data_IF_061586513020
#
_entry.id   IF_061586513020
#
_cell.length_a   1.000
_cell.length_b   1.000
_cell.length_c   1.000
_cell.angle_alpha   90.00
_cell.angle_beta   90.00
_cell.angle_gamma   90.00
#
_symmetry.space_group_name_H-M   'P 1'
#
loop_
_entity.id
_entity.type
_entity.pdbx_description
1 polymer ?
#
# COMPACT_ATOMS: atom_id res chain seq x y z
N UNK A 1 10.39 -10.79 -4.52
CA UNK A 1 9.49 -10.40 -3.19
C UNK A 1 9.89 -9.12 -2.89
N UNK A 2 9.26 -8.15 -2.38
CA UNK A 2 9.80 -6.89 -1.88
C UNK A 2 10.43 -6.82 -0.54
N UNK A 3 11.37 -6.28 -0.28
CA UNK A 3 12.24 -6.64 1.08
C UNK A 3 11.49 -5.56 2.27
N UNK A 4 11.26 -6.03 3.32
CA UNK A 4 10.51 -5.58 4.15
C UNK A 4 11.40 -4.58 5.28
N UNK A 5 10.72 -3.37 5.15
CA UNK A 5 11.92 -2.18 5.71
C UNK A 5 11.88 -2.13 7.28
N UNK A 6 12.49 -2.32 8.31
CA UNK A 6 12.92 -2.30 9.29
C UNK A 6 12.39 -1.13 9.95
N UNK A 7 12.32 -0.67 11.37
CA UNK A 7 11.93 0.49 11.94
C UNK A 7 13.53 1.01 12.06
N UNK A 8 13.82 2.16 12.26
CA UNK A 8 14.68 3.30 12.02
C UNK A 8 15.27 3.03 13.88
N UNK A 9 14.67 2.78 14.76
CA UNK A 9 14.88 2.77 16.04
C UNK A 9 15.25 2.00 16.71
N UNK A 10 14.84 0.71 16.18
CA UNK A 10 14.46 -0.63 17.02
C UNK A 10 14.46 -1.80 16.44
N UNK A 11 15.11 -1.70 14.47
CA UNK A 11 14.58 -2.55 13.79
C UNK A 11 13.79 -3.65 13.56
N UNK A 12 12.60 -3.33 14.69
CA UNK A 12 11.28 -3.94 14.26
C UNK A 12 10.68 -3.87 13.12
N UNK A 13 9.87 -4.67 12.74
CA UNK A 13 8.94 -4.43 11.33
C UNK A 13 8.15 -2.66 11.37
N UNK A 14 8.25 -2.21 10.39
CA UNK A 14 8.24 -0.90 10.32
C UNK A 14 6.50 -0.98 9.96
N UNK A 15 5.74 0.00 10.70
CA UNK A 15 4.30 0.11 10.22
C UNK A 15 3.82 1.22 9.34
N UNK A 16 4.47 2.01 10.00
CA UNK A 16 4.21 3.64 9.53
C UNK A 16 5.29 4.02 8.76
N UNK A 17 4.97 5.33 8.15
CA UNK A 17 6.08 6.10 7.22
C UNK A 17 5.46 7.02 7.49
N UNK A 18 6.68 8.09 8.05
CA UNK A 18 6.11 9.47 8.60
C UNK A 18 7.18 10.53 7.31
N UNK A 19 6.34 11.14 6.39
CA UNK A 19 7.28 11.79 5.16
C UNK A 19 8.03 12.83 5.76
N UNK A 20 8.32 13.69 6.52
CA UNK A 20 9.12 14.64 6.77
C UNK A 20 9.75 14.30 7.35
N UNK A 21 10.24 13.34 8.43
CA UNK A 21 10.98 12.88 8.89
C UNK A 21 12.12 11.73 8.19
N UNK A 22 11.04 11.24 6.75
CA UNK A 22 11.48 10.40 6.07
C UNK A 22 11.86 9.04 6.60
N UNK A 23 11.15 8.55 7.60
CA UNK A 23 11.47 7.34 8.84
C UNK A 23 10.22 6.67 8.68
N UNK A 24 10.95 5.47 8.22
CA UNK A 24 9.69 3.92 8.83
C UNK A 24 9.92 3.44 10.07
N UNK A 25 8.76 3.69 10.89
CA UNK A 25 8.70 3.27 12.60
C UNK A 25 7.51 2.35 12.62
N UNK A 26 7.76 1.28 13.53
CA UNK A 26 7.10 0.71 14.37
C UNK A 26 6.02 1.41 15.12
N UNK A 27 4.88 0.65 15.32
CA UNK A 27 3.89 1.19 16.75
C UNK A 27 4.39 2.15 17.78
N UNK A 28 5.42 1.39 18.19
CA UNK A 28 5.79 1.80 20.06
C UNK A 28 7.01 2.97 19.54
N UNK A 29 7.72 3.10 18.50
CA UNK A 29 8.57 4.07 18.01
C UNK A 29 7.52 5.33 17.55
N UNK A 30 6.91 5.39 16.61
CA UNK A 30 5.82 6.30 16.09
C UNK A 30 5.04 6.91 17.61
N UNK A 31 4.39 6.15 19.05
CA UNK A 31 4.00 6.63 19.94
C UNK A 31 4.89 7.84 20.27
N UNK A 32 5.87 6.93 20.59
CA UNK A 32 7.25 7.93 21.02
C UNK A 32 7.50 9.37 20.45
N UNK A 33 7.74 9.17 19.19
CA UNK A 33 8.18 10.16 18.46
C UNK A 33 6.85 11.22 18.83
N UNK A 34 6.04 11.24 17.92
CA UNK A 34 4.46 11.72 17.10
C UNK A 34 3.81 12.15 18.44
N UNK A 35 3.67 10.80 19.07
CA UNK A 35 3.22 11.39 20.76
C UNK A 35 3.82 12.01 22.17
N UNK A 36 4.94 11.76 22.21
CA UNK A 36 5.66 12.89 23.02
C UNK A 36 6.18 14.20 22.54
N UNK A 37 5.63 14.64 21.29
CA UNK A 37 6.05 15.97 20.93
C UNK A 37 4.95 16.44 19.78
N UNK A 38 4.77 17.35 20.26
CA UNK A 38 3.34 18.26 19.50
C UNK A 38 3.87 18.45 18.23
N UNK A 39 4.74 18.79 17.69
CA UNK A 39 5.21 19.41 16.45
C UNK A 39 5.51 18.00 15.67
N UNK A 40 5.82 16.90 16.04
CA UNK A 40 6.20 15.80 15.55
C UNK A 40 4.62 15.01 15.03
N UNK A 41 3.37 15.19 16.38
CA UNK A 41 2.60 15.02 15.89
C UNK A 41 1.55 15.85 14.78
N UNK A 42 2.43 16.77 14.24
CA UNK A 42 1.50 17.43 12.93
C UNK A 42 2.27 16.30 11.48
N UNK A 43 3.03 15.70 11.59
CA UNK A 43 3.81 15.29 10.48
C UNK A 43 2.95 14.10 9.87
N UNK A 44 2.62 14.35 8.62
CA UNK A 44 1.82 12.92 7.92
C UNK A 44 2.26 12.31 7.52
N UNK A 45 1.92 11.05 8.10
CA UNK A 45 2.16 9.58 7.97
C UNK A 45 1.24 8.74 7.51
N UNK A 46 1.80 7.93 6.77
CA UNK A 46 1.66 7.00 5.65
C UNK A 46 1.62 5.43 6.87
N UNK A 47 0.36 4.74 6.28
CA UNK A 47 0.80 3.22 6.88
C UNK A 47 1.42 2.30 5.92
N UNK A 48 1.92 1.54 6.60
CA UNK A 48 2.86 0.63 5.39
C UNK A 48 1.69 -0.58 5.37
N UNK A 49 1.86 -1.09 4.09
CA UNK A 49 1.06 -2.21 3.40
C UNK A 49 1.39 -3.54 4.62
N UNK A 50 0.70 -4.57 5.00
CA UNK A 50 1.27 -5.66 5.94
C UNK A 50 2.06 -6.74 5.05
N UNK A 51 2.38 -6.86 3.82
CA UNK A 51 2.36 -7.78 2.91
C UNK A 51 3.35 -6.85 2.17
N UNK A 52 3.66 -5.86 1.99
CA UNK A 52 4.42 -5.51 0.85
C UNK A 52 5.67 -4.48 0.93
N UNK A 53 4.67 -3.85 2.30
CA UNK A 53 5.64 -2.39 2.70
C UNK A 53 5.49 -1.09 1.94
N UNK A 54 4.72 -1.51 1.18
CA UNK A 54 4.34 0.15 0.08
C UNK A 54 3.78 1.03 1.14
N UNK A 55 3.37 1.92 1.32
CA UNK A 55 3.24 3.32 1.51
C UNK A 55 1.51 2.86 1.52
N UNK A 56 0.53 3.00 1.71
CA UNK A 56 -0.86 2.72 1.68
C UNK A 56 -1.50 4.34 1.39
N UNK A 57 -2.60 4.23 0.88
CA UNK A 57 -2.93 6.22 0.86
C UNK A 57 -3.83 6.52 2.26
N UNK A 58 -3.50 5.67 2.91
CA UNK A 58 -4.76 6.03 4.26
C UNK A 58 -3.17 6.65 4.92
N UNK A 59 -3.56 7.93 5.24
CA UNK A 59 -3.04 9.28 6.05
C UNK A 59 -3.37 9.41 7.11
N UNK A 60 -2.31 9.81 8.17
CA UNK A 60 -3.16 10.22 9.53
C UNK A 60 -2.10 11.50 10.52
N UNK A 61 -2.93 12.08 10.74
CA UNK A 61 -2.33 13.32 11.45
C UNK A 61 -2.77 13.23 12.83
N UNK A 62 -1.83 13.69 14.06
CA UNK A 62 -2.14 13.58 15.62
C UNK A 62 -1.52 12.83 16.23
N UNK A 63 -1.51 13.04 17.45
CA UNK A 63 -0.88 12.46 18.40
C UNK A 63 -0.87 10.76 18.84
N UNK A 64 -2.05 10.60 18.41
CA UNK A 64 -2.58 8.77 18.61
C UNK A 64 -3.24 8.19 17.14
N UNK A 65 -2.30 7.47 16.48
CA UNK A 65 -2.64 6.41 15.56
C UNK A 65 -3.32 5.02 16.47
N UNK A 66 -4.50 4.68 16.15
CA UNK A 66 -4.18 3.39 16.53
C UNK A 66 -3.61 2.13 15.94
N UNK A 67 -3.44 1.13 16.57
CA UNK A 67 -2.01 0.26 15.54
C UNK A 67 -3.33 -0.28 14.71
N UNK A 68 -3.14 -0.20 13.50
CA UNK A 68 -4.22 -0.59 12.39
C UNK A 68 -2.95 -1.55 11.40
N UNK A 69 -3.92 -2.36 10.57
CA UNK A 69 -3.13 -2.79 9.11
C UNK A 69 -4.12 -2.43 8.34
N UNK A 70 -3.00 -2.05 7.32
CA UNK A 70 -3.31 -1.66 5.92
C UNK A 70 -2.80 -3.11 4.50
N UNK A 71 -3.34 -3.47 3.57
CA UNK A 71 -3.25 -3.71 2.70
C UNK A 71 -3.59 -3.08 1.81
N UNK A 72 -2.54 -2.91 0.76
CA UNK A 72 -2.47 -2.13 -0.70
C UNK A 72 -3.29 -3.25 -1.91
N UNK A 73 -4.05 -2.50 -2.51
CA UNK A 73 -5.21 -3.19 -3.59
C UNK A 73 -4.41 -3.98 -4.49
N UNK A 74 -2.70 -4.38 -4.53
CA UNK A 74 -2.15 -5.00 -5.09
C UNK A 74 -1.94 -6.68 -4.67
N UNK A 75 -2.09 -6.27 -3.25
CA UNK A 75 -1.59 -7.40 -1.95
C UNK A 75 -3.26 -7.78 -1.63
N UNK A 76 -3.93 -7.05 -1.87
CA UNK A 76 -5.76 -7.65 -1.86
C UNK A 76 -5.61 -9.13 -2.63
N UNK A 77 -5.44 -8.40 -3.98
CA UNK A 77 -5.83 -9.05 -5.49
C UNK A 77 -4.55 -10.06 -5.24
N UNK A 78 -3.47 -9.99 -4.52
CA UNK A 78 -2.40 -11.05 -4.69
C UNK A 78 -2.65 -12.54 -3.42
N UNK A 79 -3.68 -11.86 -2.81
CA UNK A 79 -4.33 -13.17 -1.91
C UNK A 79 -4.89 -14.28 -2.42
N UNK A 80 -5.09 -14.13 -3.87
CA UNK A 80 -5.61 -15.25 -4.82
C UNK A 80 -4.58 -16.05 -5.44
N UNK A 81 -3.11 -15.35 -5.31
CA UNK A 81 -2.15 -16.46 -5.84
C UNK A 81 -1.32 -17.09 -4.73
N UNK A 82 -1.93 -17.81 -3.55
CA UNK A 82 -0.88 -18.55 -2.85
C UNK A 82 -1.55 -20.00 -2.45
N UNK A 83 -2.10 -20.41 -3.67
CA UNK A 83 -2.15 -21.64 -3.97
C UNK A 83 -1.33 -22.73 -4.44
N UNK A 84 -0.83 -23.59 -3.79
CA UNK A 84 0.14 -24.42 -4.54
C UNK A 84 1.33 -24.25 -4.93
N UNK A 85 2.59 -24.09 -4.01
CA UNK A 85 4.08 -24.39 -3.92
C UNK A 85 3.88 -25.76 -2.80
N UNK A 86 3.32 -27.19 -3.65
CA UNK A 86 3.32 -28.33 -3.02
C UNK A 86 3.04 -29.52 -4.18
N UNK A 87 3.69 -29.85 -4.92
CA UNK A 87 3.67 -31.76 -5.70
C UNK A 87 4.60 -32.77 -5.08
N UNK A 88 5.75 -32.73 -4.64
CA UNK A 88 6.84 -33.92 -4.29
C UNK A 88 6.36 -34.89 -5.24
N UNK A 89 7.09 -35.55 -5.82
CA UNK A 89 7.19 -36.93 -6.92
C UNK A 89 6.25 -37.56 -7.66
N UNK A 90 6.43 -37.43 -9.00
CA UNK A 90 7.28 -38.34 -9.55
C UNK A 90 7.29 -38.03 -11.56
N UNK A 91 8.25 -38.73 -12.13
CA UNK A 91 8.88 -38.62 -13.30
C UNK A 91 8.19 -38.18 -14.41
N UNK A 92 8.64 -37.82 -15.69
CA UNK A 92 8.36 -37.66 -17.27
C UNK A 92 7.24 -37.20 -17.67
N UNK A 93 7.66 -36.24 -18.75
CA UNK A 93 7.35 -36.13 -19.93
C UNK A 93 7.46 -34.35 -20.36
N UNK A 94 8.26 -34.19 -21.53
CA UNK A 94 8.09 -33.21 -22.45
C UNK A 94 7.22 -32.14 -23.16
N UNK A 95 8.02 -31.36 -23.21
CA UNK A 95 7.05 -29.99 -24.21
C UNK A 95 6.88 -28.83 -23.06
N UNK A 96 6.87 -27.68 -23.32
CA UNK A 96 7.37 -26.60 -24.82
C UNK A 96 6.82 -25.52 -24.29
N UNK A 97 7.13 -24.48 -24.71
CA UNK A 97 6.49 -22.74 -24.74
C UNK A 97 6.53 -21.96 -23.68
N UNK A 98 6.77 -21.05 -23.34
CA UNK A 98 6.39 -19.77 -22.65
C UNK A 98 5.54 -19.11 -24.20
N UNK A 99 4.24 -19.06 -23.73
CA UNK A 99 3.50 -17.82 -23.66
C UNK A 99 2.53 -17.43 -23.12
N UNK A 100 2.13 -16.63 -22.50
CA UNK A 100 0.95 -16.28 -21.58
C UNK A 100 0.40 -14.99 -22.46
N UNK A 101 0.15 -14.94 -23.16
CA UNK A 101 -0.66 -13.78 -24.11
C UNK A 101 -1.64 -13.89 -23.97
N UNK A 102 -2.21 -12.56 -22.51
CA UNK A 102 -3.59 -12.33 -21.71
C UNK A 102 -3.80 -11.30 -22.98
N UNK A 103 -4.79 -11.80 -23.99
CA UNK A 103 -5.81 -11.20 -24.69
C UNK A 103 -6.97 -10.82 -23.72
N UNK A 104 -6.65 -9.62 -23.60
CA UNK A 104 -7.98 -8.62 -22.58
C UNK A 104 -8.90 -8.49 -23.59
N UNK A 105 -9.81 -9.04 -24.21
CA UNK A 105 -10.43 -8.25 -25.00
C UNK A 105 -12.07 -8.27 -24.24
N UNK A 106 -12.08 -6.77 -23.89
CA UNK A 106 -13.82 -6.80 -23.48
C UNK A 106 -14.02 -4.54 -24.22
N UNK A 107 -14.12 -4.46 -25.34
CA UNK A 107 -14.75 -3.02 -25.96
C UNK A 107 -16.06 -2.89 -25.98
N UNK A 108 -16.68 -2.06 -25.25
CA UNK A 108 -17.83 -1.74 -24.70
C UNK A 108 -18.35 -0.37 -24.06
N UNK A 109 -18.74 0.11 -25.38
CA UNK A 109 -18.70 1.83 -25.53
C UNK A 109 -19.95 2.24 -24.73
N UNK A 110 -19.71 3.54 -24.48
CA UNK A 110 -20.42 5.39 -24.42
C UNK A 110 -21.97 5.76 -23.79
N UNK A 111 -21.59 6.22 -22.87
CA UNK A 111 -23.11 7.36 -22.46
C UNK A 111 -22.93 8.49 -22.39
N UNK A 112 -23.20 9.08 -23.03
CA UNK A 112 -23.61 11.00 -23.13
C UNK A 112 -23.52 11.08 -21.34
N UNK A 113 -23.34 12.46 -20.96
CA UNK A 113 -24.10 13.30 -19.82
C UNK A 113 -23.67 14.33 -19.70
N UNK A 114 -25.02 15.19 -19.79
CA UNK A 114 -25.36 16.64 -19.62
C UNK A 114 -24.60 17.48 -18.47
N UNK A 115 -24.31 18.60 -18.92
CA UNK A 115 -24.36 20.25 -18.36
C UNK A 115 -24.31 20.39 -16.95
N UNK A 116 -23.29 21.34 -16.84
CA UNK A 116 -23.59 22.54 -15.91
C UNK A 116 -22.05 23.46 -15.84
N UNK A 117 -23.09 24.78 -15.81
CA UNK A 117 -22.67 25.59 -16.26
C UNK A 117 -21.53 26.18 -15.47
N UNK A 118 -20.49 27.59 -15.83
CA UNK A 118 -19.36 28.28 -15.45
C UNK A 118 -19.88 29.21 -14.77
N UNK A 119 -19.82 29.31 -13.06
CA UNK A 119 -19.90 30.29 -12.72
C UNK A 119 -18.43 30.92 -12.45
N UNK A 120 -18.20 32.13 -12.64
CA UNK A 120 -17.39 32.95 -12.86
C UNK A 120 -17.25 33.48 -11.43
N UNK A 121 -15.84 33.50 -10.61
CA UNK A 121 -15.89 33.91 -9.49
C UNK A 121 -15.09 35.60 -9.90
N UNK A 122 -15.34 36.69 -10.59
CA UNK A 122 -14.44 37.74 -10.55
C UNK A 122 -13.99 38.25 -9.09
N UNK A 123 -12.65 38.43 -9.21
CA UNK A 123 -11.40 38.66 -7.84
C UNK A 123 -11.89 40.16 -8.44
N UNK A 124 -12.35 40.89 -7.33
CA UNK A 124 -12.23 42.10 -7.29
C UNK A 124 -11.37 42.26 -5.97
#
# INVERSE_FOLDING_TARGET
MKEKKPCQLCDNLAATYCEPDQANLCWDCDSRVHGGNFLAAKHPRNLLCRSCQSPTPWSALGPRLAPMVSVCEKCVSCRAWDDHSDSTRSSHGEGGGDNSDCIGDSDGGMADGDGHEENQVVLV
#
